data_IF_343013761042
#
_entry.id   IF_343013761042
#
_cell.length_a   1.000
_cell.length_b   1.000
_cell.length_c   1.000
_cell.angle_alpha   90.00
_cell.angle_beta   90.00
_cell.angle_gamma   90.00
#
_symmetry.space_group_name_H-M   'P 1'
#
loop_
_entity.id
_entity.type
_entity.pdbx_description
1 polymer ?
#
# COMPACT_ATOMS: atom_id res chain seq x y z
N UNK A 1 20.30 -24.06 22.90
CA UNK A 1 19.43 -24.95 21.96
C UNK A 1 18.94 -24.60 21.52
N UNK A 2 19.74 -25.49 20.07
CA UNK A 2 20.03 -25.30 18.86
C UNK A 2 18.25 -25.32 17.71
N UNK A 3 18.71 -24.06 16.79
CA UNK A 3 17.66 -23.99 16.08
C UNK A 3 16.76 -25.23 15.41
N UNK A 4 17.20 -26.27 14.80
CA UNK A 4 16.98 -27.56 14.93
C UNK A 4 15.92 -27.95 15.83
N UNK A 5 15.85 -28.12 17.41
CA UNK A 5 15.89 -28.62 18.14
C UNK A 5 14.50 -27.80 18.41
N UNK A 6 14.64 -26.41 18.22
CA UNK A 6 13.37 -25.52 18.11
C UNK A 6 12.40 -26.06 17.70
N UNK A 7 12.45 -25.89 16.19
CA UNK A 7 11.92 -26.29 14.58
C UNK A 7 11.33 -27.53 15.13
N UNK A 8 11.91 -28.53 15.99
CA UNK A 8 11.39 -30.04 15.62
C UNK A 8 10.03 -29.27 17.26
N UNK A 9 10.23 -28.64 18.07
CA UNK A 9 9.63 -28.69 18.85
C UNK A 9 8.08 -27.81 18.42
N UNK A 10 8.34 -27.01 17.15
CA UNK A 10 7.07 -26.66 16.34
C UNK A 10 6.93 -28.21 15.39
N UNK A 11 6.79 -28.96 15.75
CA UNK A 11 6.70 -29.94 14.77
C UNK A 11 7.08 -29.81 13.37
N UNK A 12 8.17 -28.76 12.60
CA UNK A 12 8.75 -28.96 11.99
C UNK A 12 10.18 -29.89 11.19
N UNK A 13 9.99 -30.42 10.58
CA UNK A 13 11.29 -31.23 10.58
C UNK A 13 12.66 -30.42 8.96
N UNK A 14 13.31 -29.92 9.86
CA UNK A 14 14.44 -29.59 8.47
C UNK A 14 15.34 -30.20 7.97
N UNK A 15 15.47 -30.68 6.53
CA UNK A 15 16.96 -31.21 5.89
C UNK A 15 18.54 -30.26 6.22
N UNK A 16 18.63 -29.26 6.08
CA UNK A 16 20.08 -28.49 6.22
C UNK A 16 19.41 -27.58 7.50
N UNK A 17 20.76 -26.83 8.30
CA UNK A 17 20.63 -26.07 9.71
C UNK A 17 20.65 -24.49 9.05
N UNK A 18 20.57 -24.61 7.22
CA UNK A 18 21.04 -23.16 7.26
C UNK A 18 20.28 -22.88 5.74
N UNK A 19 20.18 -21.86 5.51
CA UNK A 19 19.70 -21.55 4.28
C UNK A 19 17.89 -21.66 3.79
N UNK A 20 17.66 -21.07 2.85
CA UNK A 20 16.26 -21.43 2.17
C UNK A 20 15.92 -22.99 1.80
N UNK A 21 14.79 -23.30 2.35
CA UNK A 21 14.38 -25.01 2.26
C UNK A 21 12.49 -24.74 2.48
N UNK A 22 11.97 -25.95 1.54
CA UNK A 22 10.61 -26.66 1.74
C UNK A 22 10.39 -27.46 2.50
N UNK A 23 9.25 -27.59 2.92
CA UNK A 23 9.45 -28.78 4.11
C UNK A 23 7.48 -29.20 4.18
N UNK A 24 7.79 -30.32 5.00
CA UNK A 24 6.02 -30.51 4.90
C UNK A 24 5.28 -29.81 5.98
N UNK A 25 4.63 -29.30 5.81
CA UNK A 25 3.51 -28.14 6.94
C UNK A 25 3.00 -28.96 8.30
N UNK A 26 3.16 -29.01 9.28
CA UNK A 26 2.89 -29.45 9.99
C UNK A 26 1.61 -29.72 10.59
N UNK A 27 0.75 -28.50 10.17
CA UNK A 27 -0.41 -28.23 10.64
C UNK A 27 -1.81 -28.58 9.51
N UNK A 28 -1.26 -28.46 7.97
CA UNK A 28 -2.28 -28.34 7.32
C UNK A 28 -1.56 -29.99 6.01
N UNK A 29 -0.74 -30.28 6.10
CA UNK A 29 -0.35 -31.30 5.11
C UNK A 29 -0.87 -32.31 5.06
N UNK A 30 -1.61 -32.95 6.33
CA UNK A 30 -2.09 -34.22 6.90
C UNK A 30 -3.54 -34.29 6.36
N UNK A 31 -4.20 -33.02 6.36
CA UNK A 31 -5.66 -32.67 5.91
C UNK A 31 -5.44 -32.63 4.08
N UNK A 32 -4.74 -32.44 3.23
CA UNK A 32 -4.44 -32.25 1.94
C UNK A 32 -4.53 -33.51 1.10
N UNK A 33 -4.92 -33.65 0.32
CA UNK A 33 -5.09 -34.58 -0.84
C UNK A 33 -3.34 -35.10 -0.93
N UNK A 34 -2.57 -34.54 -1.12
CA UNK A 34 -1.30 -34.90 -1.47
C UNK A 34 -0.60 -34.65 0.11
N UNK A 35 -0.44 -35.21 0.91
CA UNK A 35 0.09 -35.05 2.23
C UNK A 35 1.97 -35.24 2.29
N UNK A 36 2.47 -35.26 1.28
CA UNK A 36 3.88 -35.22 1.00
C UNK A 36 4.70 -34.18 0.43
N UNK A 37 3.53 -33.09 -0.55
CA UNK A 37 3.84 -31.91 -0.92
C UNK A 37 4.68 -31.22 0.02
N UNK A 38 5.83 -30.50 0.10
CA UNK A 38 5.93 -29.92 1.27
C UNK A 38 5.79 -28.25 0.78
N UNK A 39 4.86 -27.73 1.14
CA UNK A 39 4.11 -26.18 1.63
C UNK A 39 4.89 -25.46 2.40
N UNK A 40 5.57 -25.46 3.37
CA UNK A 40 6.36 -24.50 4.40
C UNK A 40 7.41 -24.59 3.87
N UNK A 41 7.70 -22.98 3.94
CA UNK A 41 8.77 -21.99 3.02
C UNK A 41 9.59 -21.80 4.18
N UNK A 42 10.79 -22.74 4.77
CA UNK A 42 11.39 -21.82 6.32
C UNK A 42 12.96 -20.86 5.56
N UNK A 43 13.51 -20.47 6.34
CA UNK A 43 14.75 -19.76 5.99
C UNK A 43 15.22 -19.43 6.98
N UNK A 44 16.71 -20.20 7.03
CA UNK A 44 17.50 -20.49 8.61
C UNK A 44 18.74 -19.56 8.62
N UNK A 45 18.55 -18.31 8.87
CA UNK A 45 19.98 -17.58 8.84
C UNK A 45 20.52 -17.08 10.29
N UNK A 46 21.95 -17.22 10.18
CA UNK A 46 22.64 -16.91 11.98
C UNK A 46 21.58 -18.23 12.81
N UNK A 47 21.10 -17.04 13.87
CA UNK A 47 20.54 -17.83 15.12
C UNK A 47 18.98 -17.30 14.75
N UNK A 48 18.45 -17.35 13.75
CA UNK A 48 17.25 -17.28 13.68
C UNK A 48 16.78 -18.09 12.75
N UNK A 49 15.59 -18.87 12.57
CA UNK A 49 14.55 -19.15 11.54
C UNK A 49 13.45 -18.89 11.33
N UNK A 50 12.50 -18.36 10.08
CA UNK A 50 11.32 -18.09 10.11
C UNK A 50 11.11 -18.91 8.75
N UNK A 51 9.63 -18.93 9.32
CA UNK A 51 8.32 -20.16 7.78
C UNK A 51 7.26 -19.12 8.15
N UNK A 52 6.79 -20.00 6.58
CA UNK A 52 5.62 -19.54 6.23
C UNK A 52 5.28 -20.78 5.33
N UNK A 53 4.13 -20.82 5.82
CA UNK A 53 2.71 -22.70 5.18
C UNK A 53 2.06 -21.23 3.74
N UNK A 54 2.12 -21.47 2.22
CA UNK A 54 1.61 -20.65 1.07
C UNK A 54 0.20 -21.39 1.49
N UNK A 55 0.08 -22.30 1.85
CA UNK A 55 -1.73 -23.10 1.66
C UNK A 55 -1.97 -22.52 3.24
N UNK A 56 -1.64 -22.35 4.53
CA UNK A 56 -2.64 -22.37 5.27
C UNK A 56 -2.12 -21.28 6.46
N UNK A 57 -1.26 -20.64 5.86
CA UNK A 57 -0.85 -19.08 6.15
C UNK A 57 0.07 -19.32 7.67
N UNK A 58 0.12 -20.39 8.05
CA UNK A 58 0.84 -20.41 9.28
C UNK A 58 2.22 -19.72 9.02
N UNK A 59 2.63 -19.14 10.20
CA UNK A 59 4.08 -18.04 10.26
C UNK A 59 4.25 -18.29 11.55
N UNK A 60 5.93 -18.16 11.50
CA UNK A 60 6.19 -18.39 13.03
C UNK A 60 8.11 -17.83 12.80
N UNK A 61 8.67 -18.11 14.01
CA UNK A 61 9.80 -17.41 14.30
C UNK A 61 10.88 -18.42 15.46
N UNK A 62 11.64 -18.86 15.41
CA UNK A 62 12.51 -19.53 16.54
C UNK A 62 13.83 -18.63 16.68
N UNK A 63 14.54 -18.42 17.56
CA UNK A 63 15.89 -18.47 17.77
C UNK A 63 16.50 -18.91 18.39
N UNK A 64 17.87 -19.01 18.61
CA UNK A 64 18.75 -20.00 19.16
C UNK A 64 19.15 -19.91 20.96
N UNK A 65 19.41 -18.15 20.59
CA UNK A 65 20.14 -17.90 21.96
C UNK A 65 19.02 -16.99 22.87
N UNK A 66 17.50 -16.66 22.52
CA UNK A 66 16.63 -16.02 23.78
C UNK A 66 16.81 -16.96 24.74
N UNK A 67 17.36 -16.07 25.96
CA UNK A 67 16.26 -15.95 27.26
C UNK A 67 15.55 -15.63 27.28
N UNK A 68 14.62 -16.26 27.61
CA UNK A 68 13.15 -15.36 28.67
C UNK A 68 12.91 -13.87 27.93
N UNK A 69 11.80 -13.95 27.17
CA UNK A 69 10.65 -13.23 27.04
C UNK A 69 11.19 -11.56 26.73
N UNK A 70 12.26 -11.46 26.02
CA UNK A 70 12.47 -9.76 25.69
C UNK A 70 12.61 -9.50 24.35
N UNK A 71 12.62 -10.44 23.24
CA UNK A 71 12.55 -10.18 22.04
C UNK A 71 11.38 -9.43 21.45
N UNK A 72 11.12 -7.66 21.82
CA UNK A 72 10.53 -6.66 21.01
C UNK A 72 11.06 -7.37 19.12
N UNK A 73 10.51 -7.47 18.38
CA UNK A 73 11.12 -6.94 17.72
C UNK A 73 11.71 -5.63 17.16
N UNK A 74 12.59 -5.28 17.16
CA UNK A 74 12.91 -3.48 16.42
C UNK A 74 11.93 -3.56 15.51
N UNK A 75 11.01 -2.38 15.65
CA UNK A 75 10.26 -2.26 14.22
C UNK A 75 11.73 -2.21 13.48
N UNK A 76 11.34 -2.63 12.40
CA UNK A 76 11.87 -2.48 11.24
C UNK A 76 10.97 -0.96 10.90
N UNK A 77 11.69 0.35 11.24
CA UNK A 77 11.21 1.83 11.08
C UNK A 77 11.32 1.42 9.49
N UNK A 78 10.49 1.04 9.23
CA UNK A 78 10.56 1.46 7.31
C UNK A 78 10.96 2.93 7.27
N UNK A 79 12.43 2.90 6.69
CA UNK A 79 12.77 4.60 6.51
C UNK A 79 12.02 5.18 5.36
N UNK A 80 11.35 6.06 6.23
CA UNK A 80 10.01 6.84 5.06
C UNK A 80 11.51 7.30 4.62
N UNK A 81 11.25 7.15 2.77
CA UNK A 81 12.27 7.08 2.06
C UNK A 81 11.22 8.76 1.48
N UNK A 82 12.05 10.18 1.63
CA UNK A 82 11.37 10.81 0.83
C UNK A 82 11.82 10.60 -0.71
N UNK A 83 10.62 10.62 -1.63
CA UNK A 83 10.98 10.65 -3.24
C UNK A 83 11.90 11.96 -3.82
N UNK A 84 12.32 11.36 -4.53
CA UNK A 84 13.59 11.92 -5.36
C UNK A 84 11.94 12.98 -6.09
N UNK A 85 12.61 14.41 -6.32
CA UNK A 85 11.63 15.43 -6.73
C UNK A 85 12.48 16.61 -7.59
N UNK A 86 12.21 16.68 -8.99
CA UNK A 86 13.13 17.35 -10.09
C UNK A 86 12.31 18.78 -9.43
N UNK A 87 13.21 19.78 -9.11
CA UNK A 87 13.59 21.15 -8.59
C UNK A 87 12.26 21.76 -9.68
N UNK A 88 12.79 21.72 -10.75
CA UNK A 88 11.74 21.81 -11.81
C UNK A 88 11.25 21.03 -12.59
N UNK A 89 9.55 21.00 -12.46
CA UNK A 89 8.62 20.31 -12.39
C UNK A 89 7.58 20.56 -13.42
N UNK A 90 7.95 20.62 -14.76
CA UNK A 90 7.17 20.87 -15.93
C UNK A 90 6.70 19.64 -16.55
N UNK A 91 5.06 19.51 -17.19
CA UNK A 91 5.01 18.52 -18.33
C UNK A 91 5.48 18.77 -19.62
N UNK A 92 5.47 17.61 -19.79
CA UNK A 92 5.85 16.90 -21.50
C UNK A 92 4.40 17.70 -22.44
N UNK A 93 4.51 18.23 -23.43
CA UNK A 93 3.80 18.58 -24.79
C UNK A 93 2.85 17.10 -24.76
N UNK A 94 3.19 16.18 -24.72
CA UNK A 94 2.56 15.07 -24.53
C UNK A 94 1.01 14.92 -23.39
N UNK A 95 1.87 14.69 -21.97
CA UNK A 95 1.01 15.07 -20.93
C UNK A 95 0.26 16.56 -21.06
N UNK A 96 0.44 17.09 -21.47
CA UNK A 96 -0.59 18.42 -21.43
C UNK A 96 -1.62 17.98 -22.49
N UNK A 97 -1.33 17.54 -23.76
CA UNK A 97 -2.10 16.74 -24.83
C UNK A 97 -3.15 15.71 -23.79
N UNK A 98 -2.32 15.08 -23.16
CA UNK A 98 -3.53 14.16 -22.92
C UNK A 98 -4.26 14.55 -21.38
N UNK A 99 -4.00 15.01 -21.02
CA UNK A 99 -4.74 15.97 -19.41
C UNK A 99 -5.82 16.94 -20.22
N UNK A 100 -5.60 18.01 -21.10
CA UNK A 100 -6.34 18.63 -21.96
C UNK A 100 -7.74 17.49 -22.50
N UNK A 101 -7.30 16.25 -23.26
CA UNK A 101 -8.08 16.07 -23.76
C UNK A 101 -9.37 15.14 -23.27
N UNK A 102 -8.44 15.01 -21.49
CA UNK A 102 -9.81 14.67 -20.56
C UNK A 102 -10.13 15.76 -20.20
N UNK A 103 -10.04 16.70 -20.01
CA UNK A 103 -10.58 18.10 -19.62
C UNK A 103 -10.13 18.58 -18.61
N UNK A 104 -9.07 18.37 -18.38
CA UNK A 104 -8.36 18.53 -16.98
C UNK A 104 -7.76 19.98 -17.34
N UNK A 105 -7.56 21.01 -16.67
CA UNK A 105 -7.05 22.68 -16.71
C UNK A 105 -5.64 22.41 -16.64
N UNK A 106 -5.18 23.67 -17.13
CA UNK A 106 -3.67 24.27 -16.56
C UNK A 106 -4.00 24.12 -14.74
N UNK A 107 -4.94 24.57 -14.74
CA UNK A 107 -5.00 25.11 -13.04
C UNK A 107 -5.11 24.42 -11.91
N UNK A 108 -6.02 23.39 -12.67
CA UNK A 108 -5.56 22.34 -11.96
C UNK A 108 -4.31 20.92 -12.01
N UNK A 109 -3.93 20.69 -12.34
CA UNK A 109 -2.90 20.13 -12.63
C UNK A 109 -1.62 20.92 -12.20
N UNK A 110 -1.63 22.38 -11.96
CA UNK A 110 -0.79 23.21 -11.80
C UNK A 110 -0.94 23.13 -10.17
N UNK A 111 -2.04 23.49 -9.64
CA UNK A 111 -2.22 23.35 -8.44
C UNK A 111 -2.19 21.96 -7.78
N UNK A 112 -2.48 20.67 -8.20
CA UNK A 112 -1.98 19.30 -7.84
C UNK A 112 -0.74 18.98 -8.01
N UNK A 113 0.58 20.16 -8.81
CA UNK A 113 1.80 19.83 -8.75
C UNK A 113 2.33 18.61 -9.31
N UNK A 114 0.81 18.44 -10.73
CA UNK A 114 1.54 16.97 -11.30
C UNK A 114 2.63 17.50 -12.61
N UNK A 115 3.46 16.96 -12.80
CA UNK A 115 4.82 17.02 -13.97
C UNK A 115 4.95 15.76 -14.61
N UNK A 116 6.06 15.86 -15.56
CA UNK A 116 6.39 14.47 -16.06
C UNK A 116 7.74 14.21 -16.08
N UNK A 117 8.51 13.42 -15.84
CA UNK A 117 9.69 12.70 -15.31
C UNK A 117 9.80 11.03 -15.87
N UNK A 118 11.43 11.25 -16.64
CA UNK A 118 11.44 9.87 -17.23
C UNK A 118 9.99 9.23 -17.95
N UNK A 119 9.70 10.07 -18.71
CA UNK A 119 8.72 9.60 -19.60
C UNK A 119 7.07 9.18 -18.69
N UNK A 120 7.14 9.16 -17.78
CA UNK A 120 6.13 9.08 -16.72
C UNK A 120 5.07 10.43 -16.36
N UNK A 121 3.62 10.38 -16.36
CA UNK A 121 2.86 11.27 -15.17
C UNK A 121 3.26 11.16 -14.20
N UNK A 122 3.83 11.84 -13.39
CA UNK A 122 3.68 12.46 -12.09
C UNK A 122 2.44 13.05 -11.49
N UNK A 123 1.98 12.13 -10.03
CA UNK A 123 1.67 12.41 -9.38
C UNK A 123 2.01 12.59 -7.67
N UNK A 124 2.26 13.79 -7.56
CA UNK A 124 2.76 14.17 -6.15
C UNK A 124 1.73 14.16 -5.14
N UNK A 125 2.30 13.09 -4.24
CA UNK A 125 1.32 13.47 -2.70
C UNK A 125 2.01 14.44 -1.51
N UNK A 126 1.30 15.03 -1.17
CA UNK A 126 1.57 15.81 -0.27
C UNK A 126 1.31 15.50 1.47
N UNK A 127 2.01 15.89 2.12
CA UNK A 127 1.40 15.86 3.84
C UNK A 127 2.16 16.65 4.63
N UNK A 128 1.68 17.87 4.95
CA UNK A 128 1.71 19.01 6.16
C UNK A 128 3.27 19.63 4.85
N UNK A 129 2.77 20.14 3.42
CA UNK A 129 3.17 20.90 2.17
C UNK A 129 4.21 20.45 2.14
N UNK A 130 4.71 18.98 2.12
CA UNK A 130 6.09 18.45 1.99
C UNK A 130 5.41 17.01 1.00
N UNK A 131 5.97 16.67 0.05
CA UNK A 131 6.02 15.69 -0.71
C UNK A 131 6.64 14.33 -0.63
N UNK A 132 5.63 13.81 0.24
CA UNK A 132 5.58 12.34 1.25
C UNK A 132 5.73 11.40 -0.40
N UNK A 133 5.27 11.30 -1.44
CA UNK A 133 5.00 10.04 -1.83
C UNK A 133 4.76 10.80 -3.63
N UNK A 134 5.10 9.98 -4.13
CA UNK A 134 5.27 10.15 -5.77
C UNK A 134 4.33 8.42 -6.91
N UNK A 135 3.03 8.70 -7.35
CA UNK A 135 2.72 7.97 -8.25
C UNK A 135 3.23 8.16 -9.33
N UNK A 136 3.67 6.92 -10.25
CA UNK A 136 3.66 7.57 -11.66
C UNK A 136 3.29 6.57 -12.29
N UNK A 137 2.96 7.03 -13.78
CA UNK A 137 1.91 6.82 -14.50
C UNK A 137 2.58 6.58 -15.38
N UNK A 138 2.93 5.17 -16.72
CA UNK A 138 3.02 4.97 -17.80
C UNK A 138 2.25 4.90 -18.94
N UNK A 139 2.62 5.59 -20.24
CA UNK A 139 1.79 5.56 -21.32
C UNK A 139 1.23 4.46 -21.48
N UNK A 140 1.26 3.18 -21.14
CA UNK A 140 0.48 1.97 -21.16
C UNK A 140 -0.32 1.94 -20.03
N UNK A 141 -0.35 2.95 -18.95
CA UNK A 141 -1.67 2.59 -18.02
C UNK A 141 -0.59 1.53 -16.67
N UNK A 142 0.46 1.75 -16.53
CA UNK A 142 1.10 0.72 -15.49
C UNK A 142 1.46 2.02 -14.50
N UNK A 143 1.04 2.06 -13.06
CA UNK A 143 1.21 2.37 -12.19
C UNK A 143 2.20 1.93 -11.32
N UNK A 144 3.30 2.92 -10.92
CA UNK A 144 3.94 2.65 -9.72
C UNK A 144 4.53 3.39 -8.62
N UNK A 145 4.32 3.08 -7.36
CA UNK A 145 5.14 4.10 -6.70
C UNK A 145 6.64 4.32 -5.61
N UNK A 146 7.16 5.15 -5.34
CA UNK A 146 8.58 4.93 -4.62
C UNK A 146 8.53 4.10 -3.57
N UNK A 147 9.18 3.22 -3.38
CA UNK A 147 9.54 1.86 -2.67
C UNK A 147 9.84 2.93 -1.15
N UNK A 148 8.85 2.41 0.11
CA UNK A 148 8.86 2.77 1.17
C UNK A 148 8.58 4.09 1.23
N UNK A 149 8.20 5.07 0.50
CA UNK A 149 7.50 5.83 0.57
C UNK A 149 6.15 6.33 1.73
N UNK A 150 5.89 7.49 2.34
CA UNK A 150 4.79 7.96 3.41
C UNK A 150 3.55 6.94 2.02
N UNK A 151 2.78 6.26 2.44
CA UNK A 151 1.71 6.80 2.31
C UNK A 151 0.57 7.48 3.17
N UNK A 152 -0.34 8.58 1.83
CA UNK A 152 -1.18 9.18 2.54
C UNK A 152 -2.43 9.32 0.83
N UNK A 153 -3.34 9.88 1.22
CA UNK A 153 -4.57 10.04 0.86
C UNK A 153 -3.78 11.43 -0.77
N UNK A 154 -4.60 11.13 -1.86
CA UNK A 154 -4.28 12.06 -2.79
C UNK A 154 -5.20 13.15 -2.04
N UNK A 155 -4.74 14.66 -2.54
CA UNK A 155 -5.70 15.56 -1.97
C UNK A 155 -5.33 15.97 -1.07
N UNK A 156 -5.32 15.20 0.16
CA UNK A 156 -5.42 15.37 1.44
C UNK A 156 -5.04 16.74 1.94
N UNK A 157 -3.90 17.33 1.75
CA UNK A 157 -3.42 18.39 2.08
C UNK A 157 -3.79 19.38 1.88
N UNK A 158 -4.53 19.84 0.80
CA UNK A 158 -5.33 20.85 0.21
C UNK A 158 -6.83 20.79 0.88
N UNK A 159 -7.70 19.31 1.68
CA UNK A 159 -8.53 19.36 1.89
C UNK A 159 -8.41 20.23 3.28
N UNK A 160 -7.28 20.30 3.53
CA UNK A 160 -6.61 21.61 5.31
C UNK A 160 -7.15 22.80 4.73
N UNK A 161 -7.33 23.45 3.63
CA UNK A 161 -7.26 24.80 3.32
C UNK A 161 -9.13 25.18 3.27
N UNK A 162 -9.99 23.85 3.33
CA UNK A 162 -10.98 23.90 3.36
C UNK A 162 -12.34 24.21 4.91
N UNK A 163 -12.61 25.57 5.03
CA UNK A 163 -13.08 26.25 5.99
C UNK A 163 -14.46 25.24 6.23
N UNK A 164 -14.35 24.63 7.31
CA UNK A 164 -16.14 24.04 7.53
C UNK A 164 -16.48 22.94 6.45
N UNK A 165 -15.16 22.38 6.42
CA UNK A 165 -15.70 20.67 6.00
C UNK A 165 -16.56 19.28 6.12
N UNK A 166 -17.86 20.08 5.75
CA UNK A 166 -18.90 19.01 6.14
C UNK A 166 -18.99 18.20 5.55
N UNK A 167 -18.10 17.92 4.30
CA UNK A 167 -18.51 16.48 3.40
C UNK A 167 -16.91 16.31 2.97
N UNK A 168 -16.80 15.05 2.66
CA UNK A 168 -15.58 14.40 2.24
C UNK A 168 -15.96 13.49 0.73
N UNK A 169 -15.07 13.46 -0.12
CA UNK A 169 -15.55 12.73 -1.30
C UNK A 169 -14.89 11.46 -1.22
N UNK A 170 -14.80 10.28 -1.42
CA UNK A 170 -13.61 9.19 -1.40
C UNK A 170 -13.98 9.09 -3.34
N UNK A 171 -12.88 8.63 -3.93
CA UNK A 171 -13.02 8.36 -5.25
C UNK A 171 -11.70 6.88 -5.25
N UNK A 172 -11.71 6.40 -6.47
CA UNK A 172 -10.63 5.59 -6.76
C UNK A 172 -9.01 5.97 -7.05
N UNK A 173 -9.27 6.72 -7.85
CA UNK A 173 -7.93 7.36 -8.16
C UNK A 173 -7.62 9.01 -8.39
N UNK A 174 -6.57 9.01 -8.71
CA UNK A 174 -6.23 10.53 -9.00
C UNK A 174 -7.00 11.06 -9.96
N UNK A 175 -7.10 10.60 -11.14
CA UNK A 175 -7.90 11.40 -12.07
C UNK A 175 -9.27 11.46 -12.08
N UNK A 176 -9.72 10.96 -11.13
CA UNK A 176 -11.18 11.33 -10.47
C UNK A 176 -11.22 12.15 -9.48
N UNK A 177 -10.41 12.25 -9.00
CA UNK A 177 -10.02 13.90 -8.15
C UNK A 177 -9.82 14.71 -8.93
N UNK A 178 -9.14 15.10 -9.87
CA UNK A 178 -8.69 16.00 -10.95
C UNK A 178 -10.15 16.25 -12.09
N UNK A 179 -10.98 15.54 -11.55
CA UNK A 179 -12.22 15.42 -12.69
C UNK A 179 -13.21 15.93 -11.48
N UNK A 180 -13.12 15.74 -10.69
CA UNK A 180 -13.85 16.42 -9.60
C UNK A 180 -13.98 17.94 -9.43
N UNK A 181 -12.26 17.99 -8.93
CA UNK A 181 -11.53 19.47 -8.96
C UNK A 181 -12.10 20.32 -10.08
N UNK A 182 -12.78 19.62 -11.41
CA UNK A 182 -12.84 20.56 -13.05
C UNK A 182 -14.64 21.27 -12.58
N UNK A 183 -14.94 20.61 -11.91
CA UNK A 183 -16.88 20.70 -11.39
C UNK A 183 -17.08 21.12 -10.31
N UNK A 184 -16.01 21.90 -9.51
CA UNK A 184 -15.94 22.50 -8.32
C UNK A 184 -16.33 21.53 -7.02
N UNK A 185 -15.83 20.52 -7.08
CA UNK A 185 -15.54 19.87 -5.85
C UNK A 185 -14.08 19.78 -5.49
N UNK A 186 -13.76 20.06 -4.24
CA UNK A 186 -12.36 20.28 -3.60
C UNK A 186 -12.42 19.53 -2.55
N UNK A 187 -13.30 18.91 -2.12
CA UNK A 187 -13.08 17.98 -0.72
C UNK A 187 -13.14 16.51 -1.34
N UNK A 188 -12.48 16.30 -2.26
CA UNK A 188 -12.27 14.82 -2.76
C UNK A 188 -11.03 14.60 -2.23
N UNK A 189 -10.58 13.47 -2.03
CA UNK A 189 -9.46 12.23 -2.00
C UNK A 189 -9.72 10.73 -2.63
N UNK A 190 -8.49 10.14 -2.67
CA UNK A 190 -8.89 9.03 -3.04
C UNK A 190 -7.48 8.20 -2.67
N UNK A 191 -7.54 6.66 -2.63
CA UNK A 191 -6.57 6.02 -2.05
C UNK A 191 -5.08 5.95 -3.13
N UNK A 192 -3.89 5.71 -2.13
CA UNK A 192 -2.61 5.21 -3.55
C UNK A 192 -2.47 4.42 -4.00
N UNK A 193 -3.45 3.22 -3.26
CA UNK A 193 -3.45 1.79 -4.03
C UNK A 193 -4.30 1.91 -5.54
N UNK A 194 -5.49 2.77 -5.27
CA UNK A 194 -6.45 2.42 -6.01
C UNK A 194 -7.72 1.39 -5.50
N UNK A 195 -8.31 0.89 -6.69
CA UNK A 195 -9.21 -0.14 -5.93
C UNK A 195 -8.84 -1.78 -6.06
N UNK A 196 -9.23 -2.83 -5.08
CA UNK A 196 -8.69 -3.80 -5.16
C UNK A 196 -10.20 -4.76 -6.06
N UNK A 197 -9.12 -5.48 -6.39
CA UNK A 197 -10.08 -6.50 -7.05
C UNK A 197 -10.97 -7.43 -6.79
N UNK A 198 -10.60 -8.05 -5.16
CA UNK A 198 -11.22 -8.26 -4.78
C UNK A 198 -11.47 -7.82 -3.15
N UNK A 199 -12.62 -7.72 -2.47
CA UNK A 199 -12.71 -6.65 -1.20
C UNK A 199 -12.15 -7.94 -0.07
N UNK A 200 -11.25 -7.17 0.62
CA UNK A 200 -10.35 -8.11 2.26
C UNK A 200 -11.01 -7.00 3.27
N UNK A 201 -11.64 -7.57 4.14
CA UNK A 201 -11.86 -7.17 5.22
C UNK A 201 -11.23 -7.10 6.55
N UNK A 202 -9.80 -6.56 5.98
CA UNK A 202 -8.52 -7.03 7.10
C UNK A 202 -7.85 -5.31 7.70
N UNK A 203 -8.53 -4.85 8.75
CA UNK A 203 -8.23 -3.63 8.97
C UNK A 203 -6.79 -3.51 9.29
N UNK A 204 -5.68 -4.33 9.07
CA UNK A 204 -4.19 -4.29 9.03
C UNK A 204 -3.58 -4.30 7.45
N UNK A 205 -4.92 -4.38 6.43
CA UNK A 205 -4.22 -3.72 5.07
C UNK A 205 -3.53 -2.67 4.93
N UNK A 206 -2.32 -2.98 4.76
CA UNK A 206 -1.59 -2.08 4.10
C UNK A 206 -1.92 -0.52 3.38
N UNK A 207 -2.94 -1.11 2.85
CA UNK A 207 -3.78 0.28 2.14
C UNK A 207 -3.98 1.05 2.72
N UNK A 208 -4.48 0.98 3.88
CA UNK A 208 -5.76 1.33 4.78
C UNK A 208 -4.36 2.40 5.63
N UNK A 209 -3.20 2.54 5.86
CA UNK A 209 -1.70 3.01 6.66
C UNK A 209 -2.16 4.20 6.28
N UNK A 210 -2.77 4.61 4.46
CA UNK A 210 -2.91 6.01 4.12
C UNK A 210 -4.04 6.90 5.04
N UNK A 211 -4.64 6.25 5.31
CA UNK A 211 -5.13 7.08 6.80
C UNK A 211 -4.86 7.85 8.17
N UNK A 212 -4.10 6.53 8.60
CA UNK A 212 -3.15 6.79 9.66
C UNK A 212 -2.89 8.42 9.68
N UNK A 213 -2.13 9.11 8.84
CA UNK A 213 -2.00 10.83 9.11
C UNK A 213 -2.99 11.41 8.17
N UNK A 214 -4.41 11.06 8.17
CA UNK A 214 -5.33 11.76 7.56
C UNK A 214 -6.86 11.29 8.45
N UNK A 215 -6.79 11.11 10.11
CA UNK A 215 -8.04 10.66 10.68
C UNK A 215 -8.97 11.48 10.66
N UNK A 216 -7.99 13.04 10.86
CA UNK A 216 -9.20 14.00 10.76
C UNK A 216 -10.35 14.22 9.96
N UNK A 217 -10.20 13.71 8.50
CA UNK A 217 -11.25 13.62 7.26
C UNK A 217 -12.58 13.10 7.89
N UNK A 218 -12.47 12.21 8.65
CA UNK A 218 -13.56 11.40 9.55
C UNK A 218 -14.48 12.35 10.41
N UNK A 219 -14.24 13.44 10.62
CA UNK A 219 -14.57 14.75 11.51
C UNK A 219 -15.97 15.37 10.47
N UNK A 220 -15.76 15.35 9.28
CA UNK A 220 -16.42 15.60 8.18
C UNK A 220 -18.22 15.06 8.66
N UNK A 221 -19.22 16.18 8.78
CA UNK A 221 -20.54 15.24 8.55
C UNK A 221 -20.72 14.28 8.37
N UNK A 222 -20.76 14.05 6.55
CA UNK A 222 -20.92 13.31 5.30
C UNK A 222 -19.58 12.46 4.84
N UNK A 223 -19.36 11.59 4.73
CA UNK A 223 -18.87 10.67 3.79
C UNK A 223 -19.25 10.41 2.38
N UNK A 224 -18.73 10.33 1.25
CA UNK A 224 -19.40 9.71 0.14
C UNK A 224 -18.83 9.22 -0.23
N UNK A 225 -18.95 7.95 -1.11
CA UNK A 225 -18.30 7.15 -1.42
C UNK A 225 -18.36 7.18 -3.19
N UNK A 226 -17.95 7.52 -4.04
CA UNK A 226 -17.73 7.76 -5.52
C UNK A 226 -16.70 6.66 -6.07
N UNK A 227 -17.19 5.33 -6.38
CA UNK A 227 -16.10 4.85 -6.79
C UNK A 227 -16.80 4.13 -8.44
N UNK A 228 -15.99 4.07 -8.88
CA UNK A 228 -16.50 2.88 -10.40
C UNK A 228 -17.68 1.99 -10.51
N UNK A 229 -18.66 2.02 -11.23
CA UNK A 229 -19.86 0.82 -11.07
C UNK A 229 -19.09 -0.63 -11.90
N UNK A 230 -18.16 -0.69 -11.18
CA UNK A 230 -17.67 -2.17 -11.50
C UNK A 230 -17.16 -2.85 -10.55
N UNK A 231 -16.60 -4.22 -10.93
CA UNK A 231 -16.27 -4.70 -9.74
C UNK A 231 -14.84 -4.55 -8.44
N UNK A 232 -14.16 -3.78 -9.10
CA UNK A 232 -13.25 -3.23 -8.46
C UNK A 232 -13.63 -1.94 -7.66
N UNK A 233 -14.46 -1.00 -7.85
CA UNK A 233 -15.44 -0.19 -7.70
C UNK A 233 -16.44 -0.57 -6.53
N UNK A 234 -16.80 -1.75 -6.99
CA UNK A 234 -17.90 -1.85 -5.73
C UNK A 234 -16.95 -2.91 -4.47
N UNK A 235 -15.98 -3.37 -5.24
CA UNK A 235 -14.76 -4.06 -3.98
C UNK A 235 -14.35 -3.25 -3.00
N UNK A 236 -13.60 -1.85 -3.61
CA UNK A 236 -13.44 -0.68 -2.89
C UNK A 236 -14.12 0.01 -1.47
N UNK A 237 -15.25 0.22 -2.57
CA UNK A 237 -16.75 0.80 -1.85
C UNK A 237 -16.65 -0.38 -0.56
N UNK A 238 -17.28 -1.53 -0.72
CA UNK A 238 -17.07 -2.54 0.20
C UNK A 238 -16.53 -2.30 1.67
N UNK A 239 -14.89 -1.94 1.09
CA UNK A 239 -14.31 -2.38 2.21
C UNK A 239 -13.95 -0.66 2.68
N UNK A 240 -14.29 0.50 2.47
CA UNK A 240 -14.63 1.73 3.13
C UNK A 240 -15.59 1.87 3.43
N UNK A 241 -16.75 1.16 3.96
CA UNK A 241 -17.69 0.98 4.64
C UNK A 241 -17.90 0.91 6.05
#
# INVERSE_FOLDING_TARGET
>A
MQIREKLLQEGIRVDTDYGQQKVICPKCSHTRRNKREPCLSINIENDLAVWHCHHCEWKGSVHENVRGNDYKPKPVQAKNVVPFVPKERELSQEAHNWLNGRRISPTTYAKMGIYSANGTLCFPYYLDGDIVNVKHRTKEKRFYQEKNAIKTLYNVDNLKEIWDMKKVIFVEGEMDVLSLMEIGFHNVVSLPDGAPKTAKFDMHDKRFSAFEKSQWIFEAEEVVIATDNDEAGNSLKLELL
#
